data_IF_389155785989
#
_entry.id   IF_389155785989
#
_cell.length_a   1.000
_cell.length_b   1.000
_cell.length_c   1.000
_cell.angle_alpha   90.00
_cell.angle_beta   90.00
_cell.angle_gamma   90.00
#
_symmetry.space_group_name_H-M   'P 1'
#
loop_
_entity.id
_entity.type
_entity.pdbx_description
1 polymer ?
#
# COMPACT_ATOMS: atom_id res chain seq x y z
N UNK A 1 -14.15 -7.08 -25.41
CA UNK A 1 -13.91 -5.67 -25.14
C UNK A 1 -15.00 -4.43 -24.72
N UNK A 2 -15.26 -4.62 -23.72
CA UNK A 2 -15.76 -3.87 -22.70
C UNK A 2 -15.62 -2.42 -23.01
N UNK A 3 -16.68 -1.33 -23.35
CA UNK A 3 -16.26 -0.09 -23.97
C UNK A 3 -15.95 0.73 -22.80
N UNK A 4 -15.37 1.73 -22.51
CA UNK A 4 -14.75 2.50 -21.19
C UNK A 4 -14.93 3.79 -21.81
N UNK A 5 -16.18 4.33 -21.39
CA UNK A 5 -16.76 5.80 -22.22
C UNK A 5 -16.32 7.01 -21.00
N UNK A 6 -16.54 6.47 -19.84
CA UNK A 6 -16.36 7.18 -18.66
C UNK A 6 -16.06 6.78 -17.33
N UNK A 7 -15.92 7.49 -16.09
CA UNK A 7 -15.50 6.83 -15.06
C UNK A 7 -16.42 6.02 -14.40
N UNK A 8 -17.87 6.06 -14.67
CA UNK A 8 -19.06 5.04 -14.33
C UNK A 8 -18.66 3.59 -15.19
N UNK A 9 -18.35 3.67 -16.07
CA UNK A 9 -17.87 2.84 -16.97
C UNK A 9 -16.79 1.78 -16.04
N UNK A 10 -15.58 2.59 -15.86
CA UNK A 10 -14.45 2.40 -15.59
C UNK A 10 -14.59 1.71 -14.06
N UNK A 11 -15.30 2.40 -12.95
CA UNK A 11 -15.57 2.03 -11.85
C UNK A 11 -16.68 0.50 -12.08
N UNK A 12 -17.46 0.23 -12.76
CA UNK A 12 -18.72 -0.89 -13.08
C UNK A 12 -17.29 -2.01 -13.31
N UNK A 13 -16.55 -2.03 -14.53
CA UNK A 13 -15.31 -2.70 -14.55
C UNK A 13 -14.67 -3.27 -13.80
N UNK A 14 -13.86 -2.39 -13.08
CA UNK A 14 -13.17 -2.52 -11.59
C UNK A 14 -13.99 -3.45 -10.80
N UNK A 15 -14.68 -3.22 -10.59
CA UNK A 15 -16.03 -4.17 -9.46
C UNK A 15 -16.83 -5.52 -10.17
N UNK A 16 -16.94 -5.15 -11.32
CA UNK A 16 -17.28 -6.23 -12.09
C UNK A 16 -16.07 -7.84 -12.25
N UNK A 17 -14.89 -7.14 -11.86
CA UNK A 17 -13.95 -8.17 -11.55
C UNK A 17 -14.15 -9.27 -10.89
N UNK A 18 -13.19 -10.68 -10.82
CA UNK A 18 -13.36 -11.62 -9.56
C UNK A 18 -12.82 -11.03 -8.33
N UNK A 19 -13.34 -11.24 -7.44
CA UNK A 19 -13.39 -11.02 -6.27
C UNK A 19 -11.79 -11.60 -5.36
N UNK A 20 -11.02 -10.97 -4.98
CA UNK A 20 -9.61 -11.08 -4.24
C UNK A 20 -9.89 -12.77 -3.28
N UNK A 21 -9.06 -13.30 -3.65
CA UNK A 21 -9.12 -14.56 -3.02
C UNK A 21 -7.49 -14.63 -2.70
N UNK A 22 -7.23 -15.15 -1.32
CA UNK A 22 -5.81 -15.53 -0.70
C UNK A 22 -4.86 -16.70 -1.29
N UNK A 23 -4.43 -15.98 -2.32
CA UNK A 23 -3.67 -16.82 -3.43
C UNK A 23 -1.88 -16.53 -2.99
N UNK A 24 -1.19 -17.56 -2.59
CA UNK A 24 0.18 -17.23 -2.54
C UNK A 24 1.00 -17.57 -4.01
N UNK A 25 0.36 -16.75 -5.54
CA UNK A 25 1.10 -15.90 -6.32
C UNK A 25 0.82 -14.67 -6.54
N UNK A 26 1.53 -14.76 -7.33
CA UNK A 26 2.14 -13.45 -8.05
C UNK A 26 1.69 -13.26 -9.66
N UNK A 27 1.32 -14.53 -10.06
CA UNK A 27 1.26 -14.98 -11.69
C UNK A 27 0.79 -13.71 -11.91
N UNK A 28 -1.04 -13.26 -11.96
CA UNK A 28 -2.04 -12.41 -12.36
C UNK A 28 -1.44 -11.06 -12.33
N UNK A 29 -1.13 -10.77 -11.38
CA UNK A 29 -0.63 -9.13 -11.18
C UNK A 29 0.62 -9.06 -11.64
N UNK A 30 1.92 -9.84 -12.17
CA UNK A 30 3.00 -10.15 -13.22
C UNK A 30 2.78 -10.25 -14.19
N UNK A 31 1.94 -10.97 -14.90
CA UNK A 31 1.64 -10.89 -16.31
C UNK A 31 0.63 -9.74 -16.35
N UNK A 32 -0.23 -9.10 -15.75
CA UNK A 32 -0.48 -7.87 -15.58
C UNK A 32 0.57 -6.86 -16.44
N UNK A 33 1.52 -6.33 -15.75
CA UNK A 33 2.50 -5.89 -15.20
C UNK A 33 3.64 -5.81 -16.53
N UNK A 34 4.08 -7.14 -16.71
CA UNK A 34 4.56 -7.49 -17.73
C UNK A 34 4.13 -6.83 -19.00
N UNK A 35 3.00 -6.69 -19.48
CA UNK A 35 2.00 -6.07 -20.78
C UNK A 35 1.74 -5.22 -20.56
N UNK A 36 1.54 -4.20 -19.39
CA UNK A 36 1.84 -2.67 -19.10
C UNK A 36 3.52 -2.21 -19.13
N UNK A 37 4.22 -2.91 -19.80
CA UNK A 37 5.69 -2.23 -19.96
C UNK A 37 6.31 -1.68 -18.61
N UNK A 38 6.00 -2.76 -17.13
CA UNK A 38 6.21 -2.87 -16.01
C UNK A 38 6.16 -0.95 -15.42
N UNK A 39 5.27 -0.63 -14.95
CA UNK A 39 4.20 0.69 -14.71
C UNK A 39 5.27 0.78 -13.34
N UNK A 40 4.94 -0.15 -12.61
CA UNK A 40 5.85 -0.40 -11.13
C UNK A 40 7.10 0.17 -10.78
N UNK A 41 7.75 0.26 -11.52
CA UNK A 41 9.54 0.22 -11.76
C UNK A 41 9.32 1.86 -12.14
N UNK A 42 8.44 2.54 -11.93
CA UNK A 42 8.34 4.04 -12.33
C UNK A 42 8.66 4.54 -11.43
N UNK A 43 8.30 4.74 -10.07
CA UNK A 43 8.35 5.43 -8.58
C UNK A 43 8.88 4.53 -7.69
N UNK A 44 9.47 5.25 -6.50
CA UNK A 44 9.64 4.99 -5.11
C UNK A 44 8.43 4.48 -4.10
N UNK A 45 8.94 3.10 -3.26
CA UNK A 45 7.73 3.09 -2.35
C UNK A 45 7.76 3.33 -1.22
N UNK A 46 7.26 4.13 -0.30
CA UNK A 46 6.73 3.80 1.44
C UNK A 46 5.75 2.29 1.62
N UNK A 47 6.26 1.49 1.35
CA UNK A 47 5.02 0.06 1.51
C UNK A 47 4.03 0.10 3.32
N UNK A 48 3.00 0.32 3.35
CA UNK A 48 2.28 0.38 4.59
C UNK A 48 1.12 -0.65 4.93
N UNK A 49 1.86 -1.73 5.97
CA UNK A 49 0.28 -2.46 6.84
C UNK A 49 0.50 -2.47 8.22
N UNK A 50 -0.54 -3.55 8.68
CA UNK A 50 -0.89 -3.37 9.74
C UNK A 50 -2.74 -3.71 9.56
N UNK A 51 -2.94 -3.98 11.13
CA UNK A 51 -4.36 -4.46 11.47
C UNK A 51 -4.92 -3.00 11.16
N UNK A 52 -4.77 -1.92 12.22
CA UNK A 52 -5.67 -0.58 12.30
C UNK A 52 -4.82 0.36 11.93
N UNK A 53 -5.03 1.95 11.79
CA UNK A 53 -4.30 3.08 11.46
C UNK A 53 -3.72 3.17 10.35
N UNK A 54 -3.57 1.85 9.31
CA UNK A 54 -2.74 2.11 7.54
C UNK A 54 -3.38 3.32 7.03
N UNK A 55 -4.75 3.72 6.95
CA UNK A 55 -4.95 4.99 6.12
C UNK A 55 -4.87 6.05 7.08
N UNK A 56 -4.81 5.84 8.57
CA UNK A 56 -4.16 7.64 8.80
C UNK A 56 -2.78 7.64 8.82
N UNK A 57 -1.99 6.71 8.77
CA UNK A 57 -0.11 6.80 9.14
C UNK A 57 -0.02 6.95 7.31
N UNK A 58 -0.49 6.32 6.29
CA UNK A 58 -0.50 6.56 5.47
C UNK A 58 -0.53 7.73 4.89
N UNK A 59 -1.66 8.71 4.95
CA UNK A 59 -2.06 10.38 5.18
C UNK A 59 -1.35 11.13 5.63
N UNK A 60 -0.93 11.08 6.90
CA UNK A 60 0.02 11.29 8.24
C UNK A 60 1.27 11.62 7.38
N UNK A 61 2.02 10.81 7.05
CA UNK A 61 3.39 10.43 5.64
C UNK A 61 3.36 11.20 5.09
N UNK A 62 2.14 11.06 3.68
CA UNK A 62 1.94 11.67 2.61
C UNK A 62 1.79 13.30 2.81
N UNK A 63 1.36 13.80 4.00
CA UNK A 63 0.98 15.24 4.21
C UNK A 63 2.55 15.53 4.51
N UNK A 64 3.28 14.92 5.41
CA UNK A 64 4.08 15.51 5.94
C UNK A 64 5.25 15.46 4.52
N UNK A 65 5.24 14.63 4.16
CA UNK A 65 6.44 14.85 2.51
C UNK A 65 5.81 16.00 1.48
N UNK A 66 4.39 16.25 1.50
CA UNK A 66 4.01 17.25 0.77
C UNK A 66 4.76 18.40 0.90
N UNK A 67 4.09 18.70 2.64
CA UNK A 67 4.66 19.94 3.41
C UNK A 67 6.37 19.66 3.05
N UNK A 68 6.91 18.66 3.08
CA UNK A 68 8.93 19.07 2.46
C UNK A 68 8.89 19.30 1.17
N UNK A 69 7.84 19.94 0.22
CA UNK A 69 7.91 19.95 -0.78
C UNK A 69 8.21 18.58 -2.08
N UNK A 70 8.30 17.45 -1.61
CA UNK A 70 7.98 16.24 -2.43
C UNK A 70 6.29 16.37 -3.38
N UNK A 71 6.55 15.49 -4.63
CA UNK A 71 5.17 14.94 -5.15
C UNK A 71 5.05 14.02 -4.83
N UNK A 72 3.92 13.59 -4.09
CA UNK A 72 3.55 12.15 -3.49
C UNK A 72 2.38 11.71 -3.50
N UNK A 73 2.34 10.61 -4.67
CA UNK A 73 1.42 9.88 -4.48
C UNK A 73 0.88 8.81 -3.33
N UNK A 74 -0.25 8.70 -3.53
CA UNK A 74 -0.83 7.81 -2.44
C UNK A 74 -2.07 6.88 -2.84
N UNK A 75 -2.11 5.49 -2.17
CA UNK A 75 -2.94 4.76 -2.84
C UNK A 75 -3.19 4.26 -1.43
N UNK A 76 -4.66 4.17 -1.56
CA UNK A 76 -5.44 3.62 -0.22
C UNK A 76 -6.88 2.57 -0.07
N UNK A 77 -7.02 2.00 0.71
CA UNK A 77 -8.67 1.08 0.44
C UNK A 77 -9.00 0.70 1.42
N UNK A 78 -10.35 0.60 1.73
CA UNK A 78 -11.21 1.23 0.69
C UNK A 78 -11.40 2.72 0.82
N UNK A 79 -12.10 2.99 -0.21
CA UNK A 79 -12.53 4.08 -0.20
C UNK A 79 -13.95 4.45 0.67
N UNK A 80 -14.18 5.95 0.97
CA UNK A 80 -15.38 6.12 2.20
C UNK A 80 -16.34 6.34 1.09
N UNK A 81 -16.35 8.32 0.59
CA UNK A 81 -17.29 8.36 -0.13
C UNK A 81 -17.22 8.26 -1.67
N UNK A 82 -16.01 8.17 -2.69
CA UNK A 82 -16.12 8.51 -3.82
C UNK A 82 -14.78 7.09 -4.37
N UNK A 83 -14.91 6.43 -5.13
CA UNK A 83 -14.15 5.20 -5.83
C UNK A 83 -12.94 6.35 -5.84
N UNK A 84 -12.35 7.76 -6.11
CA UNK A 84 -11.50 7.94 -6.67
C UNK A 84 -10.46 8.24 -5.34
N UNK A 85 -11.03 8.12 -4.56
CA UNK A 85 -9.94 8.53 -3.15
C UNK A 85 -9.32 7.25 -2.54
N UNK A 86 -9.14 6.30 -3.39
CA UNK A 86 -8.33 5.25 -3.41
C UNK A 86 -6.61 5.67 -4.37
N UNK A 87 -7.00 6.66 -5.11
CA UNK A 87 -5.54 7.01 -5.85
C UNK A 87 -5.50 8.68 -5.81
N UNK A 88 -4.60 8.91 -5.04
CA UNK A 88 -4.59 10.83 -5.32
C UNK A 88 -2.38 10.84 -5.62
N UNK A 89 -2.73 12.29 -5.65
CA UNK A 89 -1.44 12.63 -5.55
C UNK A 89 -1.24 14.06 -5.30
N UNK A 90 -0.37 15.16 -5.47
CA UNK A 90 -0.44 16.70 -4.75
C UNK A 90 -1.62 17.67 -5.59
N UNK A 91 -1.82 17.03 -6.83
CA UNK A 91 -3.45 18.02 -7.17
C UNK A 91 -4.59 17.54 -7.18
N UNK A 92 -4.86 15.95 -5.91
CA UNK A 92 -5.83 15.62 -5.51
C UNK A 92 -6.44 14.18 -5.98
N UNK A 93 -7.33 13.93 -5.44
CA UNK A 93 -8.02 12.67 -5.93
C UNK A 93 -7.82 12.22 -7.45
N UNK A 94 -7.05 11.36 -7.81
CA UNK A 94 -7.51 11.06 -9.66
C UNK A 94 -8.82 11.94 -10.14
N UNK A 95 -8.68 12.14 -11.07
CA UNK A 95 -9.83 12.39 -12.40
C UNK A 95 -10.59 11.73 -12.74
N UNK A 96 -12.00 11.63 -13.25
CA UNK A 96 -13.00 10.94 -13.84
C UNK A 96 -11.94 10.57 -15.24
N UNK A 97 -11.43 11.42 -15.82
CA UNK A 97 -10.60 11.46 -17.24
C UNK A 97 -9.80 10.35 -16.61
N UNK A 98 -8.84 10.85 -16.07
CA UNK A 98 -7.38 9.64 -15.65
C UNK A 98 -7.89 8.69 -15.36
N UNK A 99 -9.34 8.37 -14.30
CA UNK A 99 -9.59 6.87 -14.04
C UNK A 99 -10.03 6.12 -15.31
N UNK A 100 -10.82 6.76 -15.75
CA UNK A 100 -11.51 6.49 -17.05
C UNK A 100 -9.89 5.90 -17.94
N UNK A 101 -9.20 6.82 -18.47
CA UNK A 101 -7.57 6.47 -19.83
C UNK A 101 -6.60 5.49 -18.96
N UNK A 102 -7.18 5.57 -17.60
CA UNK A 102 -6.11 4.43 -17.33
C UNK A 102 -6.75 2.84 -16.94
N UNK A 103 -8.39 3.05 -17.18
CA UNK A 103 -9.07 1.36 -17.25
C UNK A 103 -9.01 1.50 -18.56
N UNK A 104 -8.93 2.39 -19.38
CA UNK A 104 -8.98 2.16 -21.18
C UNK A 104 -7.64 1.32 -21.23
N UNK A 105 -6.73 1.52 -20.80
CA UNK A 105 -5.19 1.09 -20.84
C UNK A 105 -5.01 -0.35 -20.35
N UNK A 106 -5.90 -0.47 -19.17
CA UNK A 106 -5.53 -1.97 -18.11
C UNK A 106 -6.55 -3.45 -19.01
N UNK A 107 -7.76 -2.69 -19.50
CA UNK A 107 -9.01 -3.51 -19.40
C UNK A 107 -8.75 -3.98 -20.77
N UNK A 108 -8.23 -3.85 -22.14
CA UNK A 108 -7.58 -4.84 -23.11
C UNK A 108 -7.10 -6.09 -23.06
N UNK A 109 -5.71 -5.61 -21.74
CA UNK A 109 -4.86 -6.86 -21.27
C UNK A 109 -5.73 -7.91 -20.19
N UNK A 110 -6.26 -7.15 -19.30
CA UNK A 110 -7.16 -7.92 -18.18
C UNK A 110 -8.15 -9.24 -19.20
N UNK A 111 -8.77 -8.41 -19.84
CA UNK A 111 -9.69 -9.31 -20.48
C UNK A 111 -9.14 -10.43 -21.41
N UNK A 112 -7.71 -9.76 -22.02
CA UNK A 112 -7.06 -10.92 -22.72
C UNK A 112 -6.18 -12.15 -21.83
N UNK A 113 -6.68 -11.49 -19.82
CA UNK A 113 -5.56 -12.84 -19.35
C UNK A 113 -6.47 -13.26 -18.76
N UNK A 114 -8.09 -13.15 -18.94
CA UNK A 114 -9.19 -13.66 -18.45
C UNK A 114 -9.58 -15.03 -19.31
N UNK A 115 -8.59 -15.31 -20.40
CA UNK A 115 -8.74 -16.04 -21.12
C UNK A 115 -7.33 -17.50 -21.09
N UNK A 116 -6.75 -16.77 -20.55
CA UNK A 116 -5.16 -17.57 -20.44
C UNK A 116 -4.93 -17.69 -18.98
N UNK A 117 -5.67 -17.33 -18.18
CA UNK A 117 -5.24 -17.62 -16.50
C UNK A 117 -6.22 -17.63 -15.69
N UNK A 118 -6.26 -19.09 -14.95
CA UNK A 118 -7.09 -19.70 -14.17
C UNK A 118 -7.64 -18.48 -13.61
N UNK A 119 -9.28 -18.21 -13.54
CA UNK A 119 -9.63 -17.08 -12.21
C UNK A 119 -9.77 -15.51 -13.00
N UNK A 120 -8.49 -15.11 -14.11
CA UNK A 120 -8.71 -13.69 -14.33
C UNK A 120 -8.38 -12.81 -13.45
N UNK A 121 -7.45 -11.84 -13.80
CA UNK A 121 -6.62 -10.96 -12.45
C UNK A 121 -8.61 -10.42 -11.81
N UNK A 122 -7.97 -10.13 -10.48
CA UNK A 122 -9.01 -9.54 -9.48
C UNK A 122 -9.51 -8.23 -9.54
N UNK A 123 -10.30 -8.18 -8.54
CA UNK A 123 -10.84 -6.46 -9.21
C UNK A 123 -9.36 -5.53 -8.11
N UNK A 124 -9.07 -6.31 -6.96
CA UNK A 124 -7.83 -5.61 -6.12
C UNK A 124 -6.47 -5.72 -7.29
N UNK A 125 -6.19 -6.51 -8.17
CA UNK A 125 -4.87 -6.66 -9.04
C UNK A 125 -5.23 -5.59 -10.18
N UNK A 126 -6.53 -5.50 -10.83
CA UNK A 126 -7.19 -4.73 -11.62
C UNK A 126 -6.71 -3.49 -11.10
N UNK A 127 -7.21 -2.94 -10.42
CA UNK A 127 -6.89 -1.37 -9.39
C UNK A 127 -5.29 -1.07 -8.95
N UNK A 128 -5.44 -2.56 -8.60
CA UNK A 128 -3.35 -1.97 -8.51
C UNK A 128 -2.62 -1.65 -9.87
N UNK A 129 -3.03 -2.24 -10.83
CA UNK A 129 -2.19 -2.14 -12.20
C UNK A 129 -2.62 -0.68 -12.06
N UNK A 130 -3.88 -0.34 -12.22
CA UNK A 130 -4.45 1.19 -12.57
C UNK A 130 -4.37 2.49 -11.96
N UNK A 131 -3.81 1.85 -10.78
CA UNK A 131 -3.06 3.24 -10.14
C UNK A 131 -1.40 3.10 -10.63
N UNK A 132 -0.74 1.64 -10.63
CA UNK A 132 0.90 1.76 -11.41
C UNK A 132 0.80 3.03 -12.58
N UNK A 133 -0.54 2.32 -13.26
CA UNK A 133 -0.27 3.17 -14.85
C UNK A 133 -0.74 4.64 -14.25
N UNK A 134 -1.40 4.87 -13.59
CA UNK A 134 -1.83 6.29 -13.28
C UNK A 134 -0.40 6.74 -13.10
N UNK A 135 0.18 6.54 -11.73
CA UNK A 135 1.79 7.25 -11.70
C UNK A 135 2.93 7.09 -12.70
N UNK A 136 2.87 6.26 -14.01
CA UNK A 136 3.57 6.17 -14.31
C UNK A 136 3.47 7.11 -15.33
N UNK A 137 2.21 7.76 -15.62
CA UNK A 137 1.96 9.19 -16.27
C UNK A 137 1.87 10.76 -15.45
N UNK A 138 1.94 10.11 -14.49
CA UNK A 138 1.83 11.53 -13.70
C UNK A 138 3.18 11.08 -12.44
N UNK A 139 4.56 11.07 -12.98
CA UNK A 139 5.62 10.62 -12.07
C UNK A 139 5.47 11.69 -11.06
N UNK A 140 5.54 10.84 -9.74
CA UNK A 140 5.47 11.46 -7.78
C UNK A 140 7.14 11.08 -7.46
N UNK A 141 7.83 11.77 -6.53
CA UNK A 141 8.75 11.24 -6.33
C UNK A 141 8.97 10.13 -5.07
N UNK A 142 8.00 10.15 -4.57
CA UNK A 142 7.50 8.19 -3.84
C UNK A 142 5.82 8.42 -3.53
N UNK A 143 5.17 7.16 -3.83
CA UNK A 143 3.85 6.56 -3.34
C UNK A 143 3.83 6.28 -2.11
N UNK A 144 3.23 6.57 -1.91
CA UNK A 144 2.45 5.54 -0.18
C UNK A 144 1.91 5.24 -0.35
N UNK A 145 1.99 3.51 -0.32
CA UNK A 145 1.73 2.33 -0.89
C UNK A 145 0.92 1.94 0.25
N UNK A 146 -0.47 1.87 0.34
CA UNK A 146 -1.13 0.56 1.67
C UNK A 146 -1.56 -0.25 1.22
N UNK A 147 -0.88 -1.55 1.95
CA UNK A 147 -1.49 -2.96 1.90
C UNK A 147 -2.85 -3.46 1.83
N UNK A 148 -3.61 -4.08 0.88
CA UNK A 148 -5.31 -4.51 0.81
C UNK A 148 -4.70 -5.15 2.59
N UNK A 149 -4.28 -6.30 2.20
CA UNK A 149 -4.78 -7.54 3.19
C UNK A 149 -3.51 -8.03 3.76
N UNK A 150 -2.82 -8.42 4.62
CA UNK A 150 -1.91 -8.96 5.11
C UNK A 150 -0.29 -8.37 4.42
N UNK A 151 0.39 -8.86 3.58
CA UNK A 151 1.25 -7.92 2.99
C UNK A 151 2.16 -9.15 2.16
N UNK A 152 2.54 -10.34 2.49
CA UNK A 152 3.46 -11.25 1.94
C UNK A 152 3.07 -11.41 0.69
N UNK A 153 1.54 -11.55 0.65
CA UNK A 153 0.85 -11.79 -0.92
C UNK A 153 -0.35 -11.38 -0.76
N UNK A 154 0.26 -9.69 -0.47
CA UNK A 154 -0.89 -8.99 -1.12
C UNK A 154 -0.37 -8.32 -2.71
N UNK A 155 -1.38 -7.99 -3.46
CA UNK A 155 -0.68 -7.42 -4.57
C UNK A 155 0.20 -6.35 -4.77
N UNK A 156 0.06 -5.29 -3.81
CA UNK A 156 1.01 -4.18 -3.71
C UNK A 156 2.61 -4.94 -3.21
N UNK A 157 2.20 -6.14 -3.16
CA UNK A 157 3.77 -6.58 -2.63
C UNK A 157 4.84 -6.68 -4.11
N UNK A 158 4.33 -6.29 -5.72
CA UNK A 158 5.31 -6.94 -6.41
C UNK A 158 6.45 -5.32 -6.89
N UNK A 159 6.05 -4.44 -5.71
CA UNK A 159 6.76 -3.18 -5.86
C UNK A 159 8.38 -3.45 -6.10
N UNK A 160 9.02 -3.20 -6.91
CA UNK A 160 10.89 -3.59 -6.13
C UNK A 160 11.49 -2.41 -5.47
N UNK A 161 10.81 -0.88 -5.92
CA UNK A 161 12.22 -0.07 -4.81
C UNK A 161 11.35 0.52 -4.08
N UNK A 162 11.26 -0.56 -2.87
CA UNK A 162 10.74 0.33 -1.34
C UNK A 162 11.97 0.99 -0.29
N UNK A 163 11.41 2.09 -0.35
CA UNK A 163 12.11 3.29 0.67
C UNK A 163 12.04 2.82 2.01
N UNK A 164 10.86 2.56 2.50
CA UNK A 164 10.70 1.97 4.07
C UNK A 164 9.44 0.97 3.74
N UNK A 165 9.46 0.28 5.12
CA UNK A 165 8.25 -0.81 5.30
C UNK A 165 7.80 0.64 6.35
N UNK A 166 6.40 0.15 6.68
CA UNK A 166 5.83 0.61 8.23
C UNK A 166 4.99 -0.79 7.87
N UNK A 167 5.22 -0.76 9.96
CA UNK A 167 3.74 -2.30 10.24
C UNK A 167 3.19 -1.29 11.86
N UNK A 168 2.14 -0.63 11.11
CA UNK A 168 1.26 0.04 12.42
C UNK A 168 1.09 -0.38 13.73
N UNK A 169 1.10 -1.74 13.71
CA UNK A 169 -0.01 -2.78 14.21
C UNK A 169 -0.10 -4.33 14.23
N UNK A 170 -0.21 -5.01 14.94
CA UNK A 170 -0.78 -6.55 14.60
C UNK A 170 -1.81 -6.89 15.22
N UNK A 171 -3.13 -7.17 15.34
CA UNK A 171 -4.23 -7.71 16.28
C UNK A 171 -4.76 -8.67 15.38
N UNK A 172 -5.71 -9.54 15.95
CA UNK A 172 -6.93 -10.24 15.20
C UNK A 172 -7.79 -10.20 14.44
N UNK A 173 -7.70 -9.88 13.38
CA UNK A 173 -8.07 -9.46 12.02
C UNK A 173 -8.14 -10.41 10.58
N UNK A 174 -8.83 -10.36 10.15
CA UNK A 174 -8.75 -11.27 8.97
C UNK A 174 -7.92 -12.92 9.07
N UNK A 175 -8.61 -13.29 10.24
CA UNK A 175 -7.80 -14.56 10.44
C UNK A 175 -8.10 -15.44 10.00
N UNK A 176 -9.22 -16.14 9.03
CA UNK A 176 -9.42 -16.74 8.36
C UNK A 176 -8.57 -17.31 7.14
N UNK A 177 -7.53 -15.87 6.80
CA UNK A 177 -6.48 -15.68 5.72
C UNK A 177 -5.19 -15.46 6.18
N UNK A 178 -5.14 -14.93 7.31
CA UNK A 178 -3.68 -14.03 8.12
C UNK A 178 -3.19 -15.31 9.23
N UNK A 179 -3.98 -16.27 9.31
CA UNK A 179 -3.78 -17.03 10.56
C UNK A 179 -4.39 -17.27 12.14
N UNK A 180 -4.09 -18.01 12.75
CA UNK A 180 -5.42 -17.70 14.39
C UNK A 180 -4.36 -17.65 15.46
N UNK A 181 -3.33 -16.66 15.34
CA UNK A 181 -2.38 -16.75 16.24
C UNK A 181 -1.81 -15.13 15.67
N UNK A 182 -1.31 -14.12 16.67
CA UNK A 182 -0.37 -12.85 16.31
C UNK A 182 0.70 -13.08 15.65
N UNK A 183 1.61 -14.41 15.85
CA UNK A 183 2.94 -14.43 15.22
C UNK A 183 2.32 -14.83 13.97
N UNK A 184 1.39 -15.68 13.88
CA UNK A 184 1.04 -16.32 12.11
C UNK A 184 0.53 -14.59 11.46
N UNK A 185 0.03 -13.91 11.78
CA UNK A 185 -0.54 -12.68 11.36
C UNK A 185 0.74 -11.53 11.17
N UNK A 186 1.75 -11.69 12.18
CA UNK A 186 2.99 -10.92 12.17
C UNK A 186 3.72 -11.55 11.12
N UNK A 187 3.54 -12.72 10.44
CA UNK A 187 4.98 -13.58 9.36
C UNK A 187 3.95 -12.99 8.09
N UNK A 188 2.55 -12.69 7.79
CA UNK A 188 2.31 -12.27 6.47
C UNK A 188 2.67 -10.99 6.59
N UNK A 189 2.37 -9.77 7.52
CA UNK A 189 2.59 -8.67 7.96
C UNK A 189 4.47 -8.35 7.29
N UNK A 190 5.15 -9.20 8.14
CA UNK A 190 6.72 -8.81 7.82
C UNK A 190 6.81 -9.42 6.77
N UNK A 191 6.34 -9.93 5.03
CA UNK A 191 6.65 -10.06 4.35
C UNK A 191 6.83 -8.85 3.67
N UNK A 192 6.29 -7.68 3.94
CA UNK A 192 6.97 -6.26 3.25
C UNK A 192 8.35 -6.00 3.11
N UNK A 193 8.95 -6.72 3.96
CA UNK A 193 10.13 -6.32 4.98
C UNK A 193 11.45 -6.51 3.28
N UNK A 194 11.79 -5.00 3.44
CA UNK A 194 12.95 -4.92 2.05
C UNK A 194 13.94 -5.50 2.31
N UNK A 195 14.84 -5.92 2.13
CA UNK A 195 16.40 -6.61 2.34
C UNK A 195 17.20 -4.75 2.84
N UNK A 196 18.15 -4.63 3.62
CA UNK A 196 18.98 -3.48 3.94
C UNK A 196 17.84 -1.88 3.99
N UNK A 197 16.33 -2.13 3.94
CA UNK A 197 15.56 -0.99 3.64
C UNK A 197 15.15 -0.98 5.02
N UNK A 198 15.02 0.19 6.10
CA UNK A 198 14.44 0.09 7.39
C UNK A 198 12.81 0.20 7.30
N UNK A 199 12.94 -0.81 8.52
CA UNK A 199 11.54 -1.48 9.00
C UNK A 199 11.10 -0.41 9.91
N UNK A 200 9.76 0.27 9.94
CA UNK A 200 8.91 1.00 11.18
C UNK A 200 7.77 0.07 11.82
N UNK A 201 7.95 0.17 13.19
CA UNK A 201 7.35 -0.55 13.85
C UNK A 201 6.53 0.41 14.47
N UNK A 202 5.10 -0.01 14.52
CA UNK A 202 4.51 0.69 15.60
C UNK A 202 4.18 0.16 16.74
N UNK A 203 3.26 0.01 18.06
CA UNK A 203 2.88 -0.86 19.27
C UNK A 203 2.55 -2.07 18.87
N UNK A 204 3.89 -2.91 18.95
CA UNK A 204 3.11 -4.74 18.97
C UNK A 204 3.19 -5.34 20.14
N UNK A 205 2.10 -6.39 20.20
CA UNK A 205 2.43 -7.18 21.25
C UNK A 205 4.08 -8.12 20.75
N UNK A 206 4.50 -8.67 22.25
CA UNK A 206 5.49 -9.00 22.00
C UNK A 206 6.09 -10.53 21.07
N UNK A 207 4.81 -11.11 20.86
CA UNK A 207 4.97 -12.47 20.05
C UNK A 207 4.90 -12.02 18.61
N UNK A 208 4.27 -11.08 18.34
CA UNK A 208 4.32 -9.95 17.23
C UNK A 208 5.71 -9.66 16.81
N UNK A 209 6.29 -8.68 17.66
CA UNK A 209 7.18 -8.03 17.53
C UNK A 209 8.69 -9.20 17.32
N UNK A 210 8.99 -10.08 18.04
CA UNK A 210 9.51 -11.04 17.76
C UNK A 210 9.55 -11.49 16.50
N UNK A 211 8.26 -12.76 15.84
CA UNK A 211 8.27 -12.42 14.30
C UNK A 211 9.18 -11.22 13.44
N UNK A 212 8.26 -10.07 13.30
CA UNK A 212 8.68 -9.17 12.27
C UNK A 212 10.40 -8.56 12.96
N UNK A 213 11.04 -8.35 14.22
CA UNK A 213 12.13 -8.19 14.35
C UNK A 213 13.17 -9.12 13.86
N UNK A 214 12.93 -10.76 14.11
CA UNK A 214 13.69 -11.41 13.03
C UNK A 214 14.10 -11.56 12.08
N UNK A 215 12.49 -11.46 11.39
CA UNK A 215 12.57 -11.27 9.48
C UNK A 215 13.64 -9.95 9.43
N UNK A 216 13.32 -8.96 9.92
CA UNK A 216 14.21 -7.61 9.53
C UNK A 216 15.46 -8.36 10.05
N UNK A 217 15.93 -8.65 10.82
CA UNK A 217 17.56 -9.21 11.27
C UNK A 217 17.80 -10.06 10.43
N UNK A 218 17.12 -11.14 9.50
CA UNK A 218 17.48 -12.10 8.74
C UNK A 218 18.18 -11.70 6.99
N UNK A 219 17.42 -10.26 6.83
CA UNK A 219 17.64 -9.18 5.47
C UNK A 219 18.39 -8.12 5.64
N UNK A 220 19.37 -8.11 7.21
CA UNK A 220 19.36 -6.79 7.28
C UNK A 220 18.78 -5.55 7.47
N UNK A 221 17.63 -5.78 7.66
CA UNK A 221 17.00 -4.05 7.65
C UNK A 221 16.86 -3.84 9.14
N UNK A 222 17.49 -1.91 9.01
CA UNK A 222 17.49 -1.43 10.28
C UNK A 222 15.73 -1.52 10.62
N UNK A 223 16.00 -1.74 12.18
CA UNK A 223 14.55 -1.60 12.60
C UNK A 223 14.56 0.21 13.53
N UNK A 224 13.52 0.28 13.17
CA UNK A 224 12.67 1.79 14.21
C UNK A 224 11.39 1.20 14.81
N UNK A 225 11.11 1.01 16.28
CA UNK A 225 10.09 0.86 16.60
C UNK A 225 9.67 1.63 17.86
N UNK A 226 8.65 1.91 17.64
CA UNK A 226 7.76 2.63 18.53
C UNK A 226 7.84 2.17 20.52
N UNK A 227 8.63 2.77 21.25
CA UNK A 227 9.10 2.97 22.53
C UNK A 227 10.77 2.63 22.64
N UNK A 228 10.91 2.41 21.17
CA UNK A 228 12.75 2.06 21.07
C UNK A 228 13.41 2.91 20.95
N UNK A 229 12.81 3.48 19.52
CA UNK A 229 13.56 4.32 18.50
C UNK A 229 12.78 5.74 18.22
N UNK A 230 11.50 5.88 19.03
CA UNK A 230 10.64 6.64 19.00
C UNK A 230 9.70 6.79 20.09
N UNK A 231 9.37 7.89 20.00
CA UNK A 231 8.05 7.95 21.56
C UNK A 231 7.11 9.16 20.81
N UNK A 232 5.99 9.03 21.44
CA UNK A 232 5.11 10.34 21.28
C UNK A 232 4.53 10.68 22.90
N UNK A 233 4.53 12.32 22.78
CA UNK A 233 4.24 12.48 24.16
C UNK A 233 3.00 13.36 23.66
N UNK A 234 1.52 12.82 25.19
CA UNK A 234 0.40 13.34 24.39
C UNK A 234 0.26 15.28 24.86
N UNK A 235 0.20 16.26 23.91
CA UNK A 235 0.02 17.39 24.66
C UNK A 235 -1.48 17.29 24.42
N UNK A 236 -2.20 17.41 25.51
CA UNK A 236 -3.57 18.01 25.51
C UNK A 236 -3.49 19.36 25.52
N UNK A 237 -4.15 19.51 23.86
CA UNK A 237 -4.72 21.00 23.99
C UNK A 237 -5.83 21.29 23.39
N UNK A 238 -7.33 21.50 23.57
CA UNK A 238 -8.71 21.49 23.43
C UNK A 238 -8.36 21.58 21.54
N UNK A 239 -8.20 20.97 21.23
CA UNK A 239 -8.60 20.11 19.52
C UNK A 239 -9.89 20.12 19.23
N UNK A 240 -11.01 20.34 18.47
CA UNK A 240 -12.24 20.17 18.40
C UNK A 240 -12.40 18.94 17.27
N UNK A 241 -11.62 19.14 16.16
CA UNK A 241 -11.27 17.23 15.36
C UNK A 241 -10.02 17.92 14.84
N UNK A 242 -9.47 16.35 14.82
CA UNK A 242 -8.34 16.21 14.25
C UNK A 242 -6.67 16.17 15.05
N UNK A 243 -6.12 15.82 14.46
CA UNK A 243 -4.30 15.43 15.07
C UNK A 243 -3.39 16.37 14.93
N UNK A 244 -2.70 17.02 15.90
CA UNK A 244 -1.40 17.62 15.74
C UNK A 244 -0.54 16.87 16.62
N UNK A 245 0.64 17.04 15.97
CA UNK A 245 1.79 16.55 15.85
C UNK A 245 3.23 17.12 15.28
N UNK A 246 4.17 17.59 16.48
CA UNK A 246 5.36 18.25 16.07
C UNK A 246 6.80 17.45 16.35
N UNK A 247 7.51 17.16 15.20
CA UNK A 247 8.65 16.83 15.47
C UNK A 247 9.76 17.03 16.44
N UNK A 248 9.50 16.31 17.78
CA UNK A 248 10.98 17.20 18.84
C UNK A 248 12.02 16.32 18.84
N UNK A 249 13.01 16.79 18.10
CA UNK A 249 14.27 15.94 17.71
C UNK A 249 15.17 15.82 19.32
N UNK A 250 15.39 14.56 19.89
CA UNK A 250 16.15 14.32 20.79
C UNK A 250 17.03 13.12 20.46
N UNK A 251 17.36 12.77 19.10
CA UNK A 251 18.05 12.02 19.11
C UNK A 251 18.52 12.30 16.92
N UNK A 252 20.29 12.52 17.26
CA UNK A 252 21.03 12.10 15.73
C UNK A 252 20.56 10.92 15.35
N UNK A 253 19.95 10.48 14.37
CA UNK A 253 20.73 9.15 13.64
C UNK A 253 21.84 9.47 12.77
N UNK A 254 23.03 8.91 13.42
CA UNK A 254 24.57 8.92 12.59
C UNK A 254 23.61 7.43 11.62
N UNK A 255 23.33 7.47 10.24
CA UNK A 255 23.07 6.68 9.90
C UNK A 255 24.02 7.02 8.70
#
# INVERSE_FOLDING_TARGET
>A
MVKIEDASDAIAYIHGRHKWQKTPSFERINCLLDALDHPEKMNRYIHITGTNGKGSTSKMIAEILRTAGLQVGMFSSPFIERFNERIQDNDGLISDADLTKAVQKVAPITERLDQELTGGPTEFETLTAVMFVYFAQHPVDVVVLEVGVGGMWDTTEVIPDKLAAVITNVGFDHMKVLGNSLAEIAEQKAGIIEAHRPVILGPLADSARRVIVNKAQSVGAPVLAYGDAFSTVSETKNQQFGETFDLWKRVRLDI
#
